data_IF_176850159138
#
_entry.id   IF_176850159138
#
_cell.length_a   1.000
_cell.length_b   1.000
_cell.length_c   1.000
_cell.angle_alpha   90.00
_cell.angle_beta   90.00
_cell.angle_gamma   90.00
#
_symmetry.space_group_name_H-M   'P 1'
#
loop_
_entity.id
_entity.type
_entity.pdbx_description
1 polymer ?
#
# COMPACT_ATOMS: atom_id res chain seq x y z
N UNK A 1 -60.11 -13.99 11.62
CA UNK A 1 -59.52 -12.39 10.68
C UNK A 1 -58.24 -12.60 10.97
N UNK A 2 -57.82 -11.99 12.35
CA UNK A 2 -56.77 -12.13 13.30
C UNK A 2 -55.72 -12.55 12.96
N UNK A 3 -55.47 -14.15 12.86
CA UNK A 3 -54.56 -14.83 12.24
C UNK A 3 -53.93 -14.84 11.10
N UNK A 4 -55.23 -14.43 10.20
CA UNK A 4 -54.49 -14.67 8.60
C UNK A 4 -53.52 -13.19 8.47
N UNK A 5 -54.00 -11.84 9.51
CA UNK A 5 -53.14 -10.99 8.98
C UNK A 5 -52.20 -10.78 9.50
N UNK A 6 -51.59 -11.89 10.69
CA UNK A 6 -50.65 -12.23 11.12
C UNK A 6 -49.50 -12.95 10.48
N UNK A 7 -50.16 -14.03 9.49
CA UNK A 7 -49.38 -14.95 8.64
C UNK A 7 -49.17 -13.98 7.25
N UNK A 8 -49.83 -13.30 6.97
CA UNK A 8 -49.74 -12.38 5.91
C UNK A 8 -48.18 -11.47 6.17
N UNK A 9 -48.13 -10.84 7.54
CA UNK A 9 -47.52 -9.76 8.05
C UNK A 9 -46.06 -10.90 8.13
N UNK A 10 -45.64 -12.21 8.70
CA UNK A 10 -44.60 -12.94 8.68
C UNK A 10 -43.99 -13.36 7.32
N UNK A 11 -45.13 -13.08 6.29
CA UNK A 11 -44.64 -13.54 4.82
C UNK A 11 -43.88 -12.57 4.42
N UNK A 12 -44.68 -11.07 4.42
CA UNK A 12 -43.34 -10.20 4.43
C UNK A 12 -42.72 -9.68 4.79
N UNK A 13 -42.35 -9.70 5.92
CA UNK A 13 -41.19 -9.86 7.17
C UNK A 13 -39.79 -11.16 6.38
N UNK A 14 -40.31 -12.21 5.94
CA UNK A 14 -39.35 -13.33 5.46
C UNK A 14 -38.67 -13.33 4.17
N UNK A 15 -39.72 -12.63 3.55
CA UNK A 15 -39.69 -12.36 1.70
C UNK A 15 -38.55 -10.97 1.43
N UNK A 16 -38.41 -10.35 2.61
CA UNK A 16 -37.51 -9.06 3.18
C UNK A 16 -35.46 -9.00 3.08
N UNK A 17 -35.77 -10.72 3.55
CA UNK A 17 -34.09 -10.91 4.10
C UNK A 17 -33.60 -11.88 3.03
N UNK A 18 -33.56 -11.72 1.56
CA UNK A 18 -32.77 -11.92 0.49
C UNK A 18 -31.38 -11.00 0.55
N UNK A 19 -31.16 -10.52 0.73
CA UNK A 19 -29.72 -9.86 0.15
C UNK A 19 -28.77 -10.59 -0.36
N UNK A 20 -28.81 -10.52 -1.79
CA UNK A 20 -27.80 -11.63 -2.43
C UNK A 20 -26.60 -10.36 -2.55
N UNK A 21 -25.26 -10.79 -2.43
CA UNK A 21 -24.35 -10.21 -1.98
C UNK A 21 -24.10 -9.88 -3.44
N UNK A 22 -24.00 -9.40 -4.19
CA UNK A 22 -23.86 -8.87 -5.59
C UNK A 22 -22.26 -8.48 -5.64
N UNK A 23 -21.57 -9.27 -6.64
CA UNK A 23 -20.35 -9.16 -7.09
C UNK A 23 -20.22 -8.18 -8.22
N UNK A 24 -19.75 -6.78 -7.73
CA UNK A 24 -19.50 -6.06 -8.33
C UNK A 24 -20.39 -4.38 -8.35
N UNK A 25 -20.19 -4.17 -7.32
CA UNK A 25 -20.95 -2.35 -6.55
C UNK A 25 -19.80 -2.28 -5.87
N UNK A 26 -19.50 -1.29 -6.19
CA UNK A 26 -18.50 -0.16 -5.97
C UNK A 26 -18.87 -0.20 -4.34
N UNK A 27 -17.79 -0.44 -3.55
CA UNK A 27 -18.37 -0.39 -2.01
C UNK A 27 -17.95 0.88 -0.74
N UNK A 28 -17.56 1.73 -1.72
CA UNK A 28 -17.56 3.50 -1.34
C UNK A 28 -19.00 4.26 -1.62
N UNK A 29 -19.80 4.44 -0.38
CA UNK A 29 -21.07 4.70 -0.76
C UNK A 29 -20.87 6.39 -0.85
N UNK A 30 -20.18 7.06 -0.56
CA UNK A 30 -19.48 8.45 -0.78
C UNK A 30 -19.40 9.24 -2.66
N UNK A 31 -18.86 7.88 -3.60
CA UNK A 31 -18.64 8.42 -4.73
C UNK A 31 -20.03 8.38 -5.63
N UNK A 32 -21.21 7.62 -4.91
CA UNK A 32 -22.36 7.84 -5.38
C UNK A 32 -23.37 9.17 -5.17
N UNK A 33 -22.72 9.90 -4.32
CA UNK A 33 -23.56 10.91 -4.04
C UNK A 33 -23.26 12.03 -4.74
N UNK A 34 -24.33 13.42 -5.02
CA UNK A 34 -24.18 14.21 -6.61
C UNK A 34 -23.01 15.73 -5.75
N UNK A 35 -22.76 16.44 -6.53
CA UNK A 35 -21.77 17.69 -6.47
C UNK A 35 -20.79 16.73 -5.94
N UNK A 36 -19.73 17.76 -5.24
CA UNK A 36 -18.49 18.33 -4.75
C UNK A 36 -18.31 16.99 -4.09
N UNK A 37 -19.03 16.60 -2.62
CA UNK A 37 -18.92 15.33 -2.03
C UNK A 37 -18.66 13.67 -3.08
N UNK A 38 -19.67 13.70 -3.71
CA UNK A 38 -19.64 12.88 -4.83
C UNK A 38 -18.16 12.74 -5.61
N UNK A 39 -17.50 13.88 -6.14
CA UNK A 39 -16.19 14.33 -6.94
C UNK A 39 -15.09 13.83 -6.02
N UNK A 40 -15.26 13.66 -4.75
CA UNK A 40 -14.21 13.72 -3.90
C UNK A 40 -14.15 11.96 -3.42
N UNK A 41 -15.63 11.48 -3.10
CA UNK A 41 -15.91 9.94 -3.00
C UNK A 41 -15.23 9.28 -4.02
N UNK A 42 -15.35 9.76 -5.42
CA UNK A 42 -14.70 8.82 -6.31
C UNK A 42 -13.44 9.22 -7.17
N UNK A 43 -12.70 10.58 -5.88
CA UNK A 43 -11.19 10.93 -6.43
C UNK A 43 -10.53 9.82 -5.44
N UNK A 44 -11.29 9.14 -4.18
CA UNK A 44 -10.76 7.92 -3.12
C UNK A 44 -10.67 7.03 -3.45
N UNK A 45 -12.24 6.29 -4.12
CA UNK A 45 -12.37 5.35 -4.78
C UNK A 45 -11.51 4.32 -5.24
N UNK A 46 -10.89 3.50 -5.10
CA UNK A 46 -9.69 2.81 -5.76
C UNK A 46 -10.70 1.53 -6.12
N UNK A 47 -10.93 1.52 -7.69
CA UNK A 47 -11.40 0.21 -8.45
C UNK A 47 -10.12 -0.27 -8.81
N UNK A 48 -8.96 -0.94 -7.65
CA UNK A 48 -7.70 -1.45 -8.19
C UNK A 48 -8.11 -2.80 -9.24
N UNK A 49 -7.16 -2.65 -10.75
CA UNK A 49 -7.38 -3.72 -11.67
C UNK A 49 -6.90 -5.20 -10.53
N UNK A 50 -8.07 -6.29 -10.88
CA UNK A 50 -7.01 -7.15 -10.37
C UNK A 50 -5.80 -7.80 -10.80
N UNK A 51 -4.47 -7.09 -9.91
CA UNK A 51 -3.54 -7.28 -9.46
C UNK A 51 -2.87 -9.17 -9.86
N UNK A 52 -2.83 -9.65 -11.37
CA UNK A 52 -2.30 -10.69 -11.35
C UNK A 52 -1.15 -11.20 -10.42
N UNK A 53 -1.45 -12.14 -9.27
CA UNK A 53 -0.56 -12.71 -8.20
C UNK A 53 1.15 -12.57 -9.06
N UNK A 54 1.69 -11.93 -9.17
CA UNK A 54 3.02 -12.27 -9.38
C UNK A 54 3.92 -13.05 -8.18
N UNK A 55 4.33 -14.29 -8.60
CA UNK A 55 5.06 -14.84 -7.78
C UNK A 55 6.66 -14.18 -7.26
N UNK A 56 6.71 -13.81 -5.49
CA UNK A 56 7.53 -12.98 -5.07
C UNK A 56 8.14 -14.03 -5.24
N UNK A 57 9.53 -14.06 -5.80
CA UNK A 57 10.99 -14.75 -5.25
C UNK A 57 11.62 -14.42 -5.29
N UNK A 58 13.04 -14.78 -3.63
CA UNK A 58 13.78 -13.96 -3.36
C UNK A 58 14.99 -13.81 -4.65
N UNK A 59 14.68 -12.73 -5.28
CA UNK A 59 15.89 -12.09 -5.70
C UNK A 59 17.45 -12.49 -5.90
N UNK A 60 18.23 -12.91 -4.27
CA UNK A 60 18.85 -13.00 -4.07
C UNK A 60 19.44 -15.09 -3.96
N UNK A 61 18.83 -15.75 -4.38
CA UNK A 61 18.58 -17.29 -4.50
C UNK A 61 19.44 -17.58 -5.49
N UNK A 62 19.48 -16.81 -6.65
CA UNK A 62 20.98 -17.42 -7.56
C UNK A 62 22.14 -17.11 -6.94
N UNK A 63 22.25 -16.32 -6.19
CA UNK A 63 23.34 -15.57 -5.45
C UNK A 63 23.96 -16.90 -4.74
N UNK A 64 23.35 -17.86 -3.57
CA UNK A 64 23.46 -19.00 -2.74
C UNK A 64 24.85 -19.84 -3.32
N UNK A 65 26.04 -19.90 -2.26
CA UNK A 65 27.00 -20.48 -2.19
C UNK A 65 28.20 -19.67 -3.15
N UNK A 66 27.83 -18.47 -3.62
CA UNK A 66 28.65 -17.65 -4.61
C UNK A 66 29.80 -16.84 -2.90
N UNK A 67 30.77 -17.07 -3.36
CA UNK A 67 31.89 -15.74 -2.50
C UNK A 67 31.55 -14.20 -3.15
N UNK A 68 31.50 -13.73 -1.96
CA UNK A 68 31.92 -12.14 -2.10
C UNK A 68 33.15 -11.78 -2.12
N UNK A 69 33.07 -10.74 -3.64
CA UNK A 69 34.52 -10.76 -3.64
C UNK A 69 34.88 -9.01 -2.96
N UNK A 70 34.04 -8.35 -3.13
CA UNK A 70 33.80 -6.44 -2.86
C UNK A 70 32.52 -6.67 -2.01
N UNK A 71 32.20 -5.56 -1.67
CA UNK A 71 31.13 -4.82 -1.04
C UNK A 71 31.38 -3.10 -0.95
N UNK A 72 30.92 -2.73 -1.75
CA UNK A 72 30.63 -1.20 -1.89
C UNK A 72 29.36 -0.81 -0.99
N UNK A 73 29.58 0.50 0.09
CA UNK A 73 29.05 1.16 0.62
C UNK A 73 28.40 2.28 0.04
N UNK A 74 27.12 2.27 -0.52
CA UNK A 74 26.43 3.65 -0.57
C UNK A 74 25.94 4.27 0.37
N UNK A 75 26.50 5.22 1.02
CA UNK A 75 25.54 6.08 1.70
C UNK A 75 23.84 6.63 1.20
N UNK A 76 22.61 6.84 1.74
CA UNK A 76 21.63 7.33 0.87
C UNK A 76 21.70 8.75 1.85
N UNK A 77 22.34 9.63 1.17
CA UNK A 77 21.85 11.07 1.79
C UNK A 77 20.37 11.78 1.47
N UNK A 78 19.96 12.56 2.13
CA UNK A 78 18.87 13.54 1.68
C UNK A 78 18.62 14.29 0.66
N UNK A 79 20.24 14.23 -0.30
CA UNK A 79 20.19 14.91 -1.52
C UNK A 79 19.36 14.19 -2.35
N UNK A 80 19.42 12.63 -1.90
CA UNK A 80 18.73 11.44 -3.16
C UNK A 80 17.34 10.94 -3.01
N UNK A 81 17.05 10.72 -4.41
CA UNK A 81 15.66 10.00 -4.20
C UNK A 81 15.93 8.18 -3.99
N UNK A 82 15.09 8.00 -3.21
CA UNK A 82 14.90 5.95 -3.45
C UNK A 82 14.75 5.49 -4.47
N UNK A 83 13.76 6.18 -5.51
CA UNK A 83 13.13 5.65 -6.71
C UNK A 83 14.12 5.94 -7.78
N UNK A 84 14.68 7.64 -7.75
CA UNK A 84 15.46 7.60 -8.95
C UNK A 84 16.86 8.32 -7.94
N UNK A 85 18.31 7.25 -7.91
CA UNK A 85 19.19 7.71 -7.81
C UNK A 85 20.20 8.57 -8.70
N UNK A 86 19.51 8.92 -10.22
CA UNK A 86 20.49 9.92 -10.84
C UNK A 86 20.28 11.32 -10.63
N UNK A 87 18.88 12.09 -9.60
CA UNK A 87 18.91 13.04 -9.43
C UNK A 87 19.70 13.65 -8.09
N UNK A 88 20.09 14.56 -7.97
CA UNK A 88 20.88 15.01 -6.73
C UNK A 88 20.39 16.06 -6.50
N UNK A 89 19.79 16.57 -5.22
CA UNK A 89 19.53 17.54 -4.83
C UNK A 89 20.23 18.40 -4.13
N UNK A 90 20.69 19.20 -3.57
CA UNK A 90 21.45 20.52 -2.94
C UNK A 90 20.90 22.18 -3.07
N UNK A 91 19.91 21.50 -1.65
CA UNK A 91 19.03 22.75 -1.00
C UNK A 91 19.70 23.19 0.63
N UNK A 92 19.30 24.26 0.96
CA UNK A 92 19.67 24.71 2.29
C UNK A 92 19.77 23.59 3.41
N UNK A 93 18.11 23.39 3.42
CA UNK A 93 17.48 22.21 4.30
C UNK A 93 17.96 21.28 4.15
N UNK A 94 18.63 20.16 3.01
CA UNK A 94 19.48 19.18 2.96
C UNK A 94 21.10 19.23 3.53
N UNK A 95 21.53 20.54 3.58
CA UNK A 95 22.40 20.45 4.22
C UNK A 95 22.25 20.87 5.65
N UNK A 96 20.75 21.14 6.24
CA UNK A 96 21.16 21.07 8.04
C UNK A 96 20.67 19.59 8.38
N UNK A 97 20.00 19.04 7.55
CA UNK A 97 19.80 17.41 7.56
C UNK A 97 20.79 16.50 7.86
N UNK A 98 21.68 16.45 6.52
CA UNK A 98 23.09 16.20 6.75
C UNK A 98 23.49 16.62 7.73
N UNK A 99 23.73 17.55 8.50
CA UNK A 99 24.46 17.75 9.63
C UNK A 99 24.39 17.29 10.98
N UNK A 100 22.85 17.31 10.78
CA UNK A 100 22.05 16.86 12.05
C UNK A 100 21.48 15.48 12.06
N UNK A 101 21.78 14.44 10.81
CA UNK A 101 21.55 13.21 10.80
C UNK A 101 22.67 12.26 11.14
N UNK A 102 22.57 11.51 12.50
CA UNK A 102 23.69 10.79 12.81
C UNK A 102 23.94 9.62 11.76
N UNK A 103 25.22 9.67 10.73
CA UNK A 103 25.34 8.53 9.75
C UNK A 103 25.87 7.42 10.74
N UNK A 104 25.19 6.54 10.68
CA UNK A 104 25.87 4.75 10.51
C UNK A 104 27.50 4.82 10.19
N UNK A 105 28.55 4.69 10.67
CA UNK A 105 29.84 4.70 10.06
C UNK A 105 30.26 3.16 9.24
N UNK A 106 30.45 3.38 7.86
CA UNK A 106 30.88 2.70 6.52
C UNK A 106 31.59 1.48 7.55
N UNK A 107 32.48 1.70 9.31
CA UNK A 107 32.87 0.74 9.99
C UNK A 107 31.96 -0.15 10.71
N UNK A 108 31.11 0.44 11.63
CA UNK A 108 29.76 -0.20 11.98
C UNK A 108 29.37 -1.37 11.03
N UNK A 109 29.07 -0.82 9.53
CA UNK A 109 28.41 -1.74 8.95
C UNK A 109 29.10 -2.73 8.46
N UNK A 110 30.87 -2.78 8.22
CA UNK A 110 31.38 -3.49 8.42
C UNK A 110 31.45 -4.74 9.22
N UNK A 111 31.25 -4.27 10.32
CA UNK A 111 31.77 -5.18 11.43
C UNK A 111 30.79 -6.04 11.77
N UNK A 112 29.18 -5.74 10.75
CA UNK A 112 28.15 -6.66 11.41
C UNK A 112 27.49 -7.03 9.50
N UNK A 113 28.36 -6.88 9.35
CA UNK A 113 27.52 -7.49 7.25
C UNK A 113 27.72 -8.80 7.78
N UNK A 114 28.37 -9.76 8.18
CA UNK A 114 28.57 -11.09 8.48
C UNK A 114 28.52 -11.59 9.39
N UNK A 115 27.03 -11.65 10.48
CA UNK A 115 26.89 -12.23 11.68
C UNK A 115 27.20 -14.28 11.45
#
# INVERSE_FOLDING_TARGET
MRKIAFFTFLFYFVCNTYTSAQPGKDTFFLAKKKGLLGKLGRSISTNAPPTIPVKIVNPFLQYKGKIIRYIEFLSLGFERNIYDTTLIKNSFGIRIARQVHKNTTKNVVKNNLFF
#
